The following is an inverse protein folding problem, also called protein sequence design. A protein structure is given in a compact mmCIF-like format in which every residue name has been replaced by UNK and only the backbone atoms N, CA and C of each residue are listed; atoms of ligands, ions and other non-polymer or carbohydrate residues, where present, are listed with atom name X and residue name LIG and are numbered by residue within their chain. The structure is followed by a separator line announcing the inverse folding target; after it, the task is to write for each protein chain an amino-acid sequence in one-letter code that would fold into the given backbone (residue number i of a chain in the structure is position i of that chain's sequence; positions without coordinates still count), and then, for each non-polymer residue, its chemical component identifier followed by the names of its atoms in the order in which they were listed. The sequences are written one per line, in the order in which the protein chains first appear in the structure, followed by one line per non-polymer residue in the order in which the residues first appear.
data_IF_456792646828
#
_entry.id   IF_456792646828
#
_cell.length_a   1.000
_cell.length_b   1.000
_cell.length_c   1.000
_cell.angle_alpha   90.00
_cell.angle_beta   90.00
_cell.angle_gamma   90.00
#
_symmetry.space_group_name_H-M   'P 1'
#
loop_
_entity.id
_entity.type
_entity.pdbx_description
1 polymer ?
#
# COMPACT_ATOMS: atom_id res chain seq x y z
N UNK A 1 3.70 -4.63 4.66
CA UNK A 1 4.41 -4.07 3.14
C UNK A 1 3.97 -2.63 2.65
N UNK A 2 4.91 -2.13 2.32
CA UNK A 2 4.63 -0.57 2.12
C UNK A 2 3.76 -0.63 0.70
N UNK A 3 2.62 0.15 1.33
CA UNK A 3 1.55 -0.32 0.23
C UNK A 3 0.83 1.26 -0.20
N UNK A 4 1.20 2.20 0.37
CA UNK A 4 0.95 3.51 0.42
C UNK A 4 2.37 4.41 1.11
N UNK A 5 2.36 6.07 0.29
CA UNK A 5 3.28 6.56 0.56
C UNK A 5 3.00 7.76 0.35
N UNK A 6 3.44 9.17 0.36
CA UNK A 6 3.55 10.65 0.32
C UNK A 6 4.70 10.97 -0.02
N UNK A 7 4.60 12.44 -1.15
CA UNK A 7 5.75 13.15 -1.59
C UNK A 7 5.05 14.65 -1.82
N UNK A 8 4.85 15.09 -0.46
CA UNK A 8 4.30 16.40 -0.71
C UNK A 8 5.07 17.43 -0.54
N UNK A 9 6.07 17.59 -0.19
CA UNK A 9 7.25 18.48 -0.62
C UNK A 9 8.58 18.49 -1.63
N UNK A 10 8.40 19.52 -2.22
CA UNK A 10 9.44 19.35 -3.68
C UNK A 10 11.15 19.97 -3.39
N UNK A 11 10.58 20.88 -2.31
CA UNK A 11 11.91 21.61 -2.26
C UNK A 11 13.27 21.71 -1.97
N UNK A 12 13.38 20.48 -1.24
CA UNK A 12 14.71 19.86 -1.29
C UNK A 12 15.24 18.46 -1.81
N UNK A 13 14.26 18.08 -2.88
CA UNK A 13 14.21 17.23 -4.01
C UNK A 13 15.87 17.03 -4.38
N UNK A 14 15.95 18.36 -5.05
CA UNK A 14 17.33 18.65 -5.81
C UNK A 14 18.21 18.05 -5.19
N UNK A 15 18.60 18.71 -3.69
CA UNK A 15 19.64 18.69 -2.93
C UNK A 15 19.64 17.02 -2.29
N UNK A 16 18.99 16.49 -1.85
CA UNK A 16 18.35 15.33 -1.23
C UNK A 16 19.19 14.30 -2.03
N UNK A 17 18.12 14.12 -3.92
CA UNK A 17 18.79 12.96 -4.29
C UNK A 17 19.60 13.38 -5.49
N UNK A 18 20.35 14.49 -5.64
CA UNK A 18 21.44 14.95 -6.33
C UNK A 18 21.09 15.24 -7.53
N UNK A 19 19.86 15.87 -8.03
CA UNK A 19 19.51 15.72 -9.05
C UNK A 19 20.26 16.31 -9.98
N UNK A 20 20.33 16.51 -11.05
CA UNK A 20 20.76 17.23 -12.30
C UNK A 20 20.06 18.76 -12.22
N UNK A 21 18.66 18.32 -12.40
CA UNK A 21 17.98 20.12 -12.18
C UNK A 21 16.94 20.21 -11.09
N UNK A 22 16.45 21.23 -10.74
CA UNK A 22 15.47 21.33 -9.95
C UNK A 22 13.98 20.82 -10.85
N UNK A 23 13.49 19.59 -10.00
CA UNK A 23 12.48 19.48 -11.00
C UNK A 23 11.21 19.80 -10.66
N UNK A 24 10.07 19.85 -11.89
CA UNK A 24 8.97 20.47 -11.95
C UNK A 24 8.04 20.58 -10.84
N UNK A 25 7.53 21.92 -10.85
CA UNK A 25 6.56 21.98 -9.66
C UNK A 25 5.12 20.70 -9.59
N UNK A 26 5.14 20.21 -9.02
CA UNK A 26 4.08 18.91 -8.86
C UNK A 26 3.28 19.39 -7.73
N UNK A 27 1.84 18.71 -7.91
CA UNK A 27 0.67 18.59 -6.56
C UNK A 27 1.61 18.18 -6.03
N UNK A 28 1.15 18.45 -4.34
CA UNK A 28 1.65 17.64 -3.28
C UNK A 28 0.61 15.96 -3.01
N UNK A 29 1.14 15.08 -2.90
CA UNK A 29 0.58 13.83 -2.73
C UNK A 29 0.46 13.38 -1.68
N UNK A 30 -0.55 12.98 -0.71
CA UNK A 30 -0.86 12.49 0.39
C UNK A 30 -1.04 10.82 1.22
N UNK A 31 -1.58 10.39 -0.50
CA UNK A 31 -1.89 9.18 -0.44
C UNK A 31 -1.29 8.29 -2.01
N UNK A 32 -0.49 8.71 -2.18
CA UNK A 32 0.23 7.45 -3.16
C UNK A 32 -0.73 5.82 -2.96
N UNK A 33 -0.74 5.40 -3.86
CA UNK A 33 -1.11 3.86 -4.02
C UNK A 33 -0.53 3.12 -5.54
N UNK A 34 -0.79 1.76 -4.90
CA UNK A 34 -0.15 1.14 -6.37
C UNK A 34 -0.85 0.99 -7.75
N UNK A 35 -0.06 0.99 -8.61
CA UNK A 35 -0.81 1.25 -10.08
C UNK A 35 -0.69 2.73 -10.49
N UNK A 36 -0.75 3.40 -9.43
CA UNK A 36 -0.44 4.98 -9.83
C UNK A 36 1.13 5.62 -10.16
N UNK A 37 1.02 6.53 -11.49
CA UNK A 37 2.31 6.81 -11.45
C UNK A 37 3.05 7.91 -10.69
N UNK A 38 3.84 7.20 -10.43
CA UNK A 38 5.09 7.36 -9.08
C UNK A 38 6.53 8.53 -9.55
N UNK A 39 7.22 9.19 -9.24
CA UNK A 39 8.60 9.97 -9.60
C UNK A 39 9.61 9.35 -8.90
N UNK A 40 10.20 8.74 -9.96
CA UNK A 40 11.42 7.83 -9.56
C UNK A 40 13.01 8.15 -9.98
N UNK A 41 14.08 8.15 -9.50
CA UNK A 41 14.82 8.28 -10.01
C UNK A 41 15.57 7.40 -10.34
N UNK A 42 16.49 6.91 -12.09
CA UNK A 42 16.29 6.02 -12.62
C UNK A 42 18.06 6.01 -12.49
N UNK A 43 18.71 4.56 -12.06
CA UNK A 43 20.02 4.72 -12.33
C UNK A 43 20.81 4.66 -13.85
N UNK A 44 20.58 5.81 -14.37
CA UNK A 44 21.12 6.52 -15.68
C UNK A 44 21.95 7.96 -15.53
N UNK A 45 22.79 7.97 -16.48
CA UNK A 45 23.45 8.90 -16.86
C UNK A 45 23.28 10.55 -16.43
N UNK A 46 21.91 10.87 -16.58
CA UNK A 46 21.58 12.05 -15.60
C UNK A 46 20.26 11.28 -14.81
N UNK A 47 20.80 12.24 -13.67
CA UNK A 47 19.69 12.28 -12.63
C UNK A 47 18.60 13.08 -12.55
N UNK A 48 17.23 12.70 -13.06
CA UNK A 48 16.01 12.96 -13.38
C UNK A 48 15.49 12.52 -12.30
N UNK A 49 13.92 13.04 -12.38
CA UNK A 49 12.34 12.60 -11.89
C UNK A 49 12.00 12.22 -12.89
N UNK A 50 11.71 10.82 -12.99
CA UNK A 50 10.95 10.13 -14.24
C UNK A 50 9.66 9.82 -13.61
N UNK A 51 8.40 10.10 -14.16
CA UNK A 51 6.83 8.67 -13.52
C UNK A 51 7.07 7.60 -14.62
N UNK A 52 6.94 6.71 -13.52
CA UNK A 52 6.83 5.09 -13.72
C UNK A 52 5.62 4.87 -13.16
N UNK A 53 4.64 3.73 -13.52
CA UNK A 53 3.80 2.94 -13.32
C UNK A 53 4.20 2.13 -11.67
N UNK A 54 3.70 2.25 -10.92
CA UNK A 54 4.13 1.69 -9.50
C UNK A 54 3.34 0.12 -9.61
N UNK A 55 3.92 -0.79 -9.65
CA UNK A 55 3.61 -2.25 -9.61
C UNK A 55 4.76 -2.95 -11.15
N UNK A 56 5.78 -3.52 -10.65
CA UNK A 56 6.66 -3.29 -11.94
C UNK A 56 5.96 -4.74 -12.87
N UNK A 57 6.06 -4.64 -14.14
CA UNK A 57 5.48 -5.43 -15.13
C UNK A 57 7.18 -5.87 -15.66
N UNK A 58 7.32 -7.55 -15.49
CA UNK A 58 8.62 -7.69 -16.19
C UNK A 58 8.86 -7.57 -17.59
N UNK A 59 9.65 -7.51 -18.46
CA UNK A 59 9.67 -7.62 -19.70
C UNK A 59 9.47 -8.56 -20.38
N UNK A 60 9.34 -9.92 -19.96
CA UNK A 60 8.88 -10.95 -20.53
C UNK A 60 7.22 -11.11 -20.18
N UNK A 61 6.26 -10.45 -19.30
CA UNK A 61 4.97 -10.74 -18.59
C UNK A 61 4.31 -10.70 -20.58
N UNK A 62 3.13 -11.66 -20.28
CA UNK A 62 2.21 -11.35 -21.35
C UNK A 62 0.91 -10.80 -21.09
N UNK A 63 0.74 -10.76 -19.34
CA UNK A 63 0.06 -9.53 -19.46
C UNK A 63 0.53 -8.49 -17.87
N UNK A 64 -0.04 -7.32 -18.13
CA UNK A 64 0.61 -6.23 -17.74
C UNK A 64 0.10 -6.08 -16.11
N UNK A 65 -0.85 -6.73 -16.18
CA UNK A 65 -1.91 -7.06 -14.33
C UNK A 65 -1.10 -7.70 -13.51
N UNK A 66 -0.37 -8.46 -14.13
CA UNK A 66 0.90 -9.07 -13.13
C UNK A 66 1.58 -8.10 -12.31
N UNK A 67 1.86 -6.89 -12.78
CA UNK A 67 2.37 -5.41 -11.81
C UNK A 67 1.20 -4.94 -10.40
N UNK A 68 -0.34 -5.94 -10.52
CA UNK A 68 -0.77 -5.55 -9.70
C UNK A 68 -0.28 -6.28 -8.13
N UNK A 69 0.81 -7.72 -8.55
CA UNK A 69 1.13 -7.99 -7.84
C UNK A 69 2.77 -8.03 -7.38
N UNK A 70 3.22 -7.27 -8.01
CA UNK A 70 4.66 -6.98 -7.77
C UNK A 70 4.86 -5.54 -7.71
N UNK A 71 4.13 -5.38 -6.41
CA UNK A 71 4.21 -3.38 -5.96
C UNK A 71 5.64 -3.28 -4.91
N UNK A 72 6.03 -4.70 -4.31
CA UNK A 72 7.17 -4.66 -3.44
C UNK A 72 8.22 -5.98 -3.88
N UNK A 73 9.58 -5.65 -3.68
CA UNK A 73 10.23 -7.00 -3.75
C UNK A 73 11.19 -7.20 -2.67
N UNK A 74 10.99 -8.41 -1.82
CA UNK A 74 11.93 -8.48 -0.86
C UNK A 74 13.56 -8.79 -1.10
N UNK A 75 14.15 -8.14 0.01
CA UNK A 75 15.21 -8.22 -0.21
C UNK A 75 15.92 -9.25 0.00
N UNK A 76 15.79 -10.62 0.86
CA UNK A 76 16.08 -11.43 1.06
C UNK A 76 15.72 -12.42 -0.18
N UNK A 77 15.15 -12.33 -1.14
CA UNK A 77 15.02 -13.52 -1.99
C UNK A 77 14.65 -12.41 -3.76
N UNK A 78 15.03 -10.87 -3.51
CA UNK A 78 15.49 -10.06 -4.58
C UNK A 78 16.22 -11.16 -6.09
N UNK A 79 17.01 -11.32 -5.60
CA UNK A 79 18.55 -12.01 -6.38
C UNK A 79 18.17 -12.97 -7.09
N UNK A 80 17.30 -13.96 -6.39
CA UNK A 80 16.87 -15.58 -6.86
C UNK A 80 15.43 -14.98 -7.94
N UNK A 81 14.27 -14.09 -7.59
CA UNK A 81 13.86 -14.44 -8.28
C UNK A 81 13.38 -13.46 -9.64
N UNK A 82 12.71 -14.41 -10.09
CA UNK A 82 13.50 -14.19 -11.97
C UNK A 82 12.62 -12.90 -12.56
N UNK A 83 11.45 -12.18 -11.53
CA UNK A 83 11.21 -11.66 -12.45
C UNK A 83 11.37 -10.45 -11.73
N UNK A 84 12.57 -10.05 -11.06
CA UNK A 84 13.20 -9.14 -10.08
C UNK A 84 14.92 -8.99 -10.27
N UNK A 85 15.87 -10.68 -10.36
CA UNK A 85 17.31 -10.46 -10.63
C UNK A 85 17.70 -9.69 -11.93
N UNK A 86 17.01 -9.45 -13.07
CA UNK A 86 17.50 -8.97 -13.86
C UNK A 86 17.50 -7.30 -13.96
N UNK A 87 16.31 -6.88 -13.49
CA UNK A 87 15.81 -5.43 -13.19
C UNK A 87 17.15 -4.87 -11.51
N UNK A 88 17.70 -5.73 -10.87
CA UNK A 88 17.98 -5.79 -9.73
C UNK A 88 19.42 -5.53 -10.12
N UNK A 89 20.20 -6.16 -11.24
CA UNK A 89 21.45 -5.76 -11.53
C UNK A 89 21.57 -5.08 -12.50
N UNK A 90 20.60 -4.14 -13.18
CA UNK A 90 20.85 -3.48 -14.63
C UNK A 90 19.57 -2.37 -13.97
N UNK A 91 19.03 -2.27 -13.45
CA UNK A 91 17.44 -1.51 -13.85
C UNK A 91 16.98 -1.19 -12.14
N UNK A 92 18.19 -0.05 -11.74
CA UNK A 92 17.61 0.48 -9.94
C UNK A 92 17.12 1.98 -9.87
N UNK A 93 16.36 2.12 -9.68
CA UNK A 93 16.02 3.12 -9.15
C UNK A 93 15.88 3.68 -7.38
N UNK A 94 15.42 4.91 -7.03
CA UNK A 94 14.83 5.43 -6.07
C UNK A 94 13.70 5.83 -6.25
N UNK A 95 12.82 5.14 -5.21
CA UNK A 95 11.09 5.90 -5.34
C UNK A 95 12.05 7.17 -4.27
N UNK A 96 10.68 8.27 -5.07
CA UNK A 96 11.14 9.49 -3.93
C UNK A 96 9.45 9.37 -3.17
N UNK A 97 9.86 9.56 -2.18
CA UNK A 97 9.20 9.69 -0.72
C UNK A 97 9.52 11.28 0.31
N UNK A 98 8.32 11.44 0.82
CA UNK A 98 8.46 12.22 2.41
C UNK A 98 8.18 11.22 3.78
N UNK A 99 7.33 10.95 3.59
CA UNK A 99 6.69 9.38 4.28
C UNK A 99 6.03 8.50 3.77
N UNK A 100 5.47 7.48 4.46
CA UNK A 100 5.06 6.03 4.09
C UNK A 100 4.41 5.65 5.34
N UNK A 101 3.42 4.68 4.83
CA UNK A 101 2.03 4.40 5.66
C UNK A 101 2.21 2.98 6.13
N UNK A 102 2.26 2.55 7.55
CA UNK A 102 2.02 0.83 7.54
C UNK A 102 1.15 1.00 8.51
N UNK A 103 0.30 -0.56 8.27
CA UNK A 103 -0.86 -0.69 9.59
C UNK A 103 -0.59 -1.83 10.21
N UNK A 104 -0.71 -1.21 11.80
CA UNK A 104 -0.53 -2.46 12.61
C UNK A 104 -1.86 -3.09 13.01
N UNK A 105 -1.62 -4.21 13.18
CA UNK A 105 -2.66 -4.68 13.96
C UNK A 105 -3.03 -5.11 15.04
N UNK A 106 -4.32 -5.06 15.24
CA UNK A 106 -4.88 -5.30 16.67
C UNK A 106 -4.27 -6.24 17.09
N UNK A 107 -3.72 -6.21 18.46
CA UNK A 107 -2.97 -7.41 19.59
C UNK A 107 -4.34 -8.55 20.15
N UNK A 108 -3.43 -9.70 20.10
CA UNK A 108 -4.22 -10.70 20.17
C UNK A 108 -4.86 -11.02 21.42
N UNK A 109 -5.16 -9.74 22.31
CA UNK A 109 -6.31 -9.49 23.36
C UNK A 109 -8.16 -9.14 22.89
N UNK A 110 -8.10 -8.80 21.64
CA UNK A 110 -9.25 -8.04 21.17
C UNK A 110 -9.83 -9.11 20.78
N UNK A 111 -11.13 -8.87 21.10
CA UNK A 111 -12.32 -9.99 20.29
C UNK A 111 -12.80 -10.02 18.89
N UNK A 112 -13.36 -10.94 18.06
CA UNK A 112 -13.34 -11.03 16.42
C UNK A 112 -13.13 -9.89 15.65
N UNK A 113 -13.85 -8.61 16.45
CA UNK A 113 -14.15 -7.35 15.66
C UNK A 113 -13.24 -6.37 15.50
N UNK A 114 -12.12 -6.71 16.67
CA UNK A 114 -11.03 -6.03 17.10
C UNK A 114 -9.74 -6.45 16.18
N UNK A 115 -9.57 -7.80 16.05
CA UNK A 115 -9.06 -8.62 15.11
C UNK A 115 -8.38 -8.35 13.59
N UNK A 116 -9.89 -7.57 13.27
CA UNK A 116 -10.14 -7.32 11.78
C UNK A 116 -9.49 -5.73 11.67
N UNK A 117 -9.70 -4.95 12.69
CA UNK A 117 -9.29 -3.27 12.61
C UNK A 117 -7.55 -3.43 12.66
N UNK A 118 -7.31 -2.96 11.60
CA UNK A 118 -5.78 -1.84 11.30
C UNK A 118 -5.68 -0.63 11.70
N UNK A 119 -4.65 -0.08 12.96
CA UNK A 119 -4.75 0.98 12.59
C UNK A 119 -3.66 1.37 11.64
N UNK A 120 -3.85 2.42 11.11
CA UNK A 120 -2.72 3.48 10.17
C UNK A 120 -1.82 4.20 10.95
N UNK A 121 -0.42 3.74 10.43
CA UNK A 121 0.42 5.01 10.96
C UNK A 121 1.00 5.83 10.11
N UNK A 122 1.73 6.79 10.17
CA UNK A 122 2.68 7.50 9.33
C UNK A 122 4.01 7.94 9.45
N UNK A 123 4.89 7.48 8.98
CA UNK A 123 6.30 6.87 9.04
C UNK A 123 7.27 7.96 8.35
N UNK A 124 7.81 8.86 8.69
CA UNK A 124 8.59 10.04 8.22
C UNK A 124 9.64 10.90 8.77
N UNK A 125 10.07 11.55 8.36
CA UNK A 125 11.72 12.01 9.33
C UNK A 125 11.15 13.26 9.78
N UNK A 126 11.81 13.32 10.81
CA UNK A 126 11.26 13.92 11.85
C UNK A 126 11.33 15.63 11.19
N UNK A 127 12.33 15.86 10.80
CA UNK A 127 13.03 16.95 9.78
C UNK A 127 11.78 17.30 8.39
N UNK A 128 11.10 16.17 8.23
CA UNK A 128 10.37 16.49 7.40
C UNK A 128 11.15 16.30 5.59
N UNK A 129 12.26 15.97 5.55
CA UNK A 129 12.98 15.69 4.21
C UNK A 129 12.68 14.90 3.96
N UNK A 130 12.83 14.56 2.31
CA UNK A 130 12.47 13.78 1.56
C UNK A 130 13.13 12.78 1.58
N UNK A 131 13.28 11.27 0.81
CA UNK A 131 14.32 10.95 0.85
C UNK A 131 13.63 9.77 -0.36
N UNK A 132 15.15 8.58 -0.55
CA UNK A 132 14.95 7.51 -1.65
C UNK A 132 14.59 6.16 -0.93
N UNK A 133 13.66 5.57 -1.30
CA UNK A 133 13.40 4.07 -1.11
C UNK A 133 13.42 3.35 -2.05
N UNK A 134 14.85 2.23 -1.87
CA UNK A 134 15.45 1.55 -3.08
C UNK A 134 13.94 0.73 -3.64
N UNK A 135 14.53 1.08 -4.88
CA UNK A 135 13.42 0.38 -6.00
C UNK A 135 14.20 0.16 -7.08
N UNK A 136 13.52 -1.01 -7.97
CA UNK A 136 13.80 -1.53 -9.45
C UNK A 136 12.74 -1.88 -10.23
N UNK A 137 13.48 -0.33 -11.64
CA UNK A 137 12.31 -0.49 -12.64
C UNK A 137 12.58 -1.74 -14.15
N UNK A 138 11.32 -1.63 -14.71
CA UNK A 138 11.40 -2.43 -15.82
C UNK A 138 10.84 -1.86 -17.01
N UNK A 139 11.05 -2.34 -18.19
CA UNK A 139 10.57 -1.89 -19.58
C UNK A 139 9.67 -2.67 -20.20
N UNK A 140 8.72 -3.00 -20.25
CA UNK A 140 7.70 -3.93 -20.57
C UNK A 140 7.23 -2.60 -22.60
N UNK A 141 7.04 -4.23 -23.46
CA UNK A 141 6.73 -3.74 -24.49
C UNK A 141 4.84 -4.53 -25.04
N UNK A 142 4.24 -3.82 -24.88
CA UNK A 142 3.10 -4.35 -25.47
C UNK A 142 2.54 -4.66 -26.40
N UNK A 143 1.90 -5.65 -26.82
CA UNK A 143 1.33 -5.93 -27.72
C UNK A 143 1.60 -4.95 -29.36
N UNK A 144 0.62 -4.12 -29.04
CA UNK A 144 0.53 -2.57 -30.08
C UNK A 144 1.84 -2.37 -30.13
N UNK A 145 3.36 -2.14 -29.45
CA UNK A 145 4.37 -2.05 -29.57
C UNK A 145 4.46 -0.49 -28.38
N UNK A 146 3.53 -0.37 -27.61
CA UNK A 146 3.82 0.46 -26.77
C UNK A 146 4.88 0.29 -25.59
N UNK A 147 4.85 1.22 -24.97
CA UNK A 147 6.02 0.78 -23.52
C UNK A 147 5.76 1.52 -22.31
N UNK A 148 5.61 0.54 -21.73
CA UNK A 148 5.31 0.47 -20.21
C UNK A 148 6.53 0.65 -19.26
N UNK A 149 6.38 1.91 -18.73
CA UNK A 149 8.13 1.68 -17.91
C UNK A 149 7.09 1.48 -15.99
N UNK A 150 7.54 0.85 -15.66
CA UNK A 150 6.89 0.46 -14.11
C UNK A 150 8.25 -0.26 -12.79
N UNK A 151 7.78 0.26 -11.82
CA UNK A 151 8.45 -0.10 -10.38
C UNK A 151 7.87 -0.90 -9.68
N UNK A 152 9.16 -1.65 -8.77
CA UNK A 152 8.50 -1.72 -7.75
C UNK A 152 9.49 -1.51 -6.38
N UNK A 153 8.79 -1.30 -5.34
CA UNK A 153 9.73 -1.29 -3.53
C UNK A 153 10.32 -2.11 -3.51
N UNK A 154 11.64 -2.03 -3.04
CA UNK A 154 12.65 -3.15 -2.13
C UNK A 154 12.05 -3.11 -0.84
N UNK A 155 11.85 -3.86 -0.18
CA UNK A 155 11.50 -4.12 1.11
C UNK A 155 12.20 -4.88 2.15
N UNK A 156 12.68 -4.28 3.05
CA UNK A 156 13.48 -5.86 4.13
C UNK A 156 12.43 -5.81 5.06
N UNK A 157 13.12 -6.53 6.70
CA UNK A 157 13.05 -6.40 7.78
C UNK A 157 12.68 -5.28 8.34
N UNK A 158 11.70 -5.01 9.54
CA UNK A 158 11.55 -4.17 9.73
C UNK A 158 12.89 -3.79 11.17
N UNK A 159 12.91 -2.41 11.27
CA UNK A 159 14.11 -1.95 12.44
C UNK A 159 13.13 -1.73 13.46
N UNK A 160 14.16 -1.34 14.68
CA UNK A 160 13.41 -1.27 15.93
C UNK A 160 11.62 0.02 15.74
N UNK A 161 12.29 0.62 15.36
CA UNK A 161 10.79 1.91 15.00
C UNK A 161 9.41 0.96 14.75
N UNK A 162 9.87 0.05 13.47
CA UNK A 162 8.81 -0.27 12.32
C UNK A 162 8.64 -1.75 13.03
N UNK A 163 9.35 -2.24 13.64
CA UNK A 163 8.44 -3.62 14.34
C UNK A 163 7.43 -3.66 15.06
N UNK A 164 7.05 -3.06 16.11
CA UNK A 164 5.48 -2.67 16.66
C UNK A 164 4.60 -2.73 16.29
N UNK A 165 4.35 -2.30 14.90
CA UNK A 165 3.70 -1.79 13.83
C UNK A 165 3.59 -2.88 12.91
N UNK A 166 4.55 -3.05 12.16
CA UNK A 166 4.67 -4.18 10.90
C UNK A 166 6.09 -4.95 10.79
N UNK A 167 6.20 -5.84 10.47
CA UNK A 167 7.59 -6.79 10.69
C UNK A 167 8.05 -6.67 9.27
N UNK A 168 7.86 -5.68 8.44
CA UNK A 168 8.55 -5.13 7.34
C UNK A 168 8.45 -3.76 6.93
N UNK A 169 9.78 -3.27 6.48
CA UNK A 169 9.17 -1.86 6.03
C UNK A 169 10.27 -1.07 4.48
N UNK A 170 10.23 -0.53 3.70
CA UNK A 170 10.31 0.05 2.89
C UNK A 170 12.36 -0.13 2.87
N UNK A 171 12.84 -0.25 1.93
CA UNK A 171 14.61 -0.23 1.97
C UNK A 171 14.81 0.95 1.85
N UNK A 172 14.72 1.77 2.67
CA UNK A 172 15.32 3.40 2.96
C UNK A 172 17.02 3.37 2.56
N UNK A 173 17.29 4.16 1.63
CA UNK A 173 18.77 3.98 1.94
C UNK A 173 19.37 5.58 2.10
N UNK A 174 20.88 5.50 2.81
CA UNK A 174 21.06 6.75 3.04
C UNK A 174 21.75 7.41 1.59
N UNK A 175 21.67 8.58 2.03
CA UNK A 175 22.17 9.43 1.10
C UNK A 175 23.56 8.83 0.29
N UNK A 176 24.73 8.27 1.27
CA UNK A 176 25.87 8.10 1.24
C UNK A 176 26.28 6.76 -0.21
N UNK A 177 24.60 6.32 0.25
CA UNK A 177 24.60 4.69 -0.71
C UNK A 177 23.93 4.93 -2.27
N UNK A 178 23.11 6.09 -2.67
CA UNK A 178 22.73 6.57 -4.01
C UNK A 178 23.14 6.71 -4.77
N UNK A 179 24.60 6.97 -4.87
CA UNK A 179 25.69 6.82 -5.81
C UNK A 179 25.66 5.47 -6.24
N UNK A 180 26.35 4.69 -5.50
CA UNK A 180 26.55 2.83 -5.29
C UNK A 180 25.34 2.43 -5.90
N UNK A 181 23.82 3.02 -5.49
CA UNK A 181 22.67 1.90 -6.12
C UNK A 181 22.14 2.64 -7.28
N UNK A 182 22.39 3.50 -7.96
CA UNK A 182 22.62 4.48 -8.84
C UNK A 182 23.20 4.40 -10.12
N UNK A 183 24.55 3.15 -9.80
CA UNK A 183 25.39 2.98 -10.59
C UNK A 183 24.90 2.81 -11.91
N UNK A 184 25.03 3.03 -13.53
CA UNK A 184 24.41 2.28 -14.42
C UNK A 184 24.79 1.28 -14.85
N UNK A 185 26.09 0.99 -14.17
CA UNK A 185 27.01 -0.56 -14.38
C UNK A 185 25.83 -1.91 -13.72
N UNK A 186 26.36 -2.72 -14.30
CA UNK A 186 25.56 -4.12 -13.75
C UNK A 186 26.52 -3.87 -12.50
N UNK A 187 25.84 -4.23 -11.20
CA UNK A 187 26.00 -5.02 -10.48
C UNK A 187 25.89 -6.54 -9.85
N UNK A 188 26.90 -7.03 -9.23
CA UNK A 188 27.03 -8.27 -8.93
C UNK A 188 26.31 -8.26 -7.43
N UNK A 189 26.21 -9.79 -7.40
CA UNK A 189 25.19 -10.46 -5.91
C UNK A 189 26.08 -9.95 -4.55
N UNK A 190 27.59 -9.77 -4.99
CA UNK A 190 28.14 -9.47 -3.93
C UNK A 190 28.34 -8.15 -3.37
N UNK A 191 28.20 -7.10 -4.38
CA UNK A 191 28.28 -5.52 -4.63
C UNK A 191 26.74 -5.08 -4.25
N UNK A 192 25.83 -5.83 -3.80
CA UNK A 192 24.49 -5.29 -3.72
C UNK A 192 23.63 -6.09 -2.54
N UNK A 193 24.71 -6.87 -1.49
CA UNK A 193 24.83 -6.96 -0.15
C UNK A 193 24.77 -6.57 0.81
N UNK A 194 25.70 -5.22 0.92
CA UNK A 194 25.98 -4.44 1.92
C UNK A 194 24.97 -3.27 1.66
N UNK A 195 24.03 -3.31 0.52
CA UNK A 195 23.14 -1.98 0.11
C UNK A 195 21.81 -2.81 0.08
N UNK A 196 21.37 -4.37 0.59
CA UNK A 196 20.02 -4.67 0.93
C UNK A 196 20.03 -4.33 2.30
N UNK A 197 20.65 -3.68 3.03
CA UNK A 197 20.27 -3.95 4.75
C UNK A 197 19.83 -2.71 4.80
N UNK A 198 18.63 -2.15 5.64
CA UNK A 198 18.56 -1.22 6.16
C UNK A 198 19.24 -0.31 7.14
N UNK A 199 20.12 0.71 6.86
CA UNK A 199 20.58 1.13 8.16
C UNK A 199 19.45 1.70 9.18
N UNK A 200 20.18 1.99 10.55
CA UNK A 200 19.37 2.12 11.46
C UNK A 200 18.84 3.62 11.63
N UNK A 201 17.10 3.71 11.18
CA UNK A 201 16.96 5.01 10.60
C UNK A 201 16.74 5.49 11.76
N UNK A 202 17.71 6.84 12.53
CA UNK A 202 17.20 7.29 13.75
C UNK A 202 16.92 8.58 13.85
N UNK A 203 16.42 9.80 12.43
CA UNK A 203 15.86 10.39 12.12
C UNK A 203 14.40 10.32 11.59
N UNK A 204 13.80 9.40 11.91
CA UNK A 204 12.63 9.01 11.81
C UNK A 204 11.22 8.60 12.74
N UNK A 205 10.27 8.73 12.82
CA UNK A 205 9.13 8.96 13.98
C UNK A 205 7.73 8.13 12.85
N UNK A 206 6.82 7.81 13.79
CA UNK A 206 5.97 7.34 13.76
C UNK A 206 5.06 7.95 14.48
N UNK A 207 3.49 8.14 14.41
CA UNK A 207 2.04 8.06 14.92
C UNK A 207 1.11 7.66 13.99
N UNK A 208 0.03 7.70 15.02
CA UNK A 208 -1.54 7.05 14.29
C UNK A 208 -1.74 8.15 13.41
N UNK A 209 -2.32 8.01 12.49
CA UNK A 209 -3.33 8.76 11.14
C UNK A 209 -4.89 8.03 11.50
N UNK A 210 -5.56 9.34 10.95
CA UNK A 210 -7.07 8.41 10.35
C UNK A 210 -7.01 7.57 9.51
N UNK A 211 -8.22 6.84 9.83
CA UNK A 211 -8.58 5.85 8.79
C UNK A 211 -8.93 6.03 7.40
N UNK A 212 -8.95 7.62 7.09
CA UNK A 212 -9.47 8.04 6.08
C UNK A 212 -8.13 7.63 4.64
N UNK A 213 -6.82 7.30 5.38
CA UNK A 213 -5.87 6.78 4.69
C UNK A 213 -5.99 5.50 4.02
N UNK A 214 -7.53 4.57 4.26
CA UNK A 214 -7.27 3.58 3.61
C UNK A 214 -8.01 3.48 2.37
N UNK A 215 -8.73 4.30 1.92
CA UNK A 215 -9.58 4.71 0.68
C UNK A 215 -8.50 5.52 -0.05
N UNK A 216 -7.84 5.31 -1.52
CA UNK A 216 -6.73 5.49 -2.09
C UNK A 216 -7.60 7.09 -2.72
N UNK A 217 -8.54 7.57 -2.67
CA UNK A 217 -9.25 8.76 -3.37
C UNK A 217 -9.54 9.43 -2.70
N UNK A 218 -8.49 9.64 -1.13
CA UNK A 218 -8.80 10.02 -0.14
C UNK A 218 -7.23 10.87 -0.49
N UNK A 219 -6.36 11.78 -1.34
CA UNK A 219 -5.22 12.20 -1.88
C UNK A 219 -5.25 13.64 -1.13
N UNK A 220 -5.06 14.00 0.40
CA UNK A 220 -5.26 15.00 0.97
C UNK A 220 -4.34 15.62 2.33
N UNK A 221 -4.55 16.98 3.26
CA UNK A 221 -3.60 16.69 3.83
C UNK A 221 -4.09 16.20 5.10
N UNK A 222 -4.79 16.02 5.60
CA UNK A 222 -5.66 14.81 6.89
C UNK A 222 -5.16 13.89 6.71
N UNK A 223 -4.74 13.09 5.42
CA UNK A 223 -4.64 11.45 5.64
C UNK A 223 -3.05 11.49 6.51
N UNK A 224 -2.42 12.91 6.59
CA UNK A 224 -0.82 12.79 7.73
C UNK A 224 -1.26 13.43 8.85
N UNK A 225 -2.20 13.73 9.10
CA UNK A 225 -2.62 14.52 10.44
C UNK A 225 -3.05 13.65 11.18
N UNK A 226 -1.92 13.94 12.85
CA UNK A 226 -2.21 12.88 13.64
C UNK A 226 -3.65 12.55 14.14
N UNK A 227 -4.21 11.62 14.56
CA UNK A 227 -5.27 10.97 14.76
C UNK A 227 -5.41 11.65 16.22
N UNK A 228 -6.55 11.92 16.34
CA UNK A 228 -6.73 12.18 17.97
C UNK A 228 -6.48 11.45 18.84
N UNK A 229 -5.94 11.08 20.19
CA UNK A 229 -5.74 9.89 20.86
C UNK A 229 -7.40 9.28 21.44
N UNK A 230 -7.34 8.03 21.29
CA UNK A 230 -8.21 7.12 21.59
C UNK A 230 -8.59 8.07 22.85
N UNK A 231 -10.11 8.74 22.66
CA UNK A 231 -10.92 8.45 24.50
C UNK A 231 -11.12 7.60 24.56
N UNK A 232 -10.77 6.59 25.42
CA UNK A 232 -11.04 5.43 26.08
C UNK A 232 -12.21 5.13 25.35
N UNK A 233 -12.67 3.84 25.01
CA UNK A 233 -13.38 3.46 24.60
C UNK A 233 -14.28 3.47 25.93
N UNK A 234 -15.12 4.11 25.76
CA UNK A 234 -16.15 4.66 27.29
C UNK A 234 -16.57 2.75 27.13
N UNK A 235 -16.27 2.84 28.81
CA UNK A 235 -16.96 1.64 29.66
C UNK A 235 -18.47 1.96 30.09
N UNK A 236 -18.85 2.30 28.76
CA UNK A 236 -20.33 2.89 29.49
C UNK A 236 -21.71 2.64 28.49
N UNK A 237 -21.42 1.34 27.85
CA UNK A 237 -23.03 0.83 27.17
C UNK A 237 -23.25 0.06 27.42
N UNK A 238 -23.86 -0.61 28.90
CA UNK A 238 -24.32 -1.45 29.61
C UNK A 238 -25.12 -0.75 31.35
N UNK A 239 -26.00 0.09 30.90
CA UNK A 239 -26.54 0.43 31.58
C UNK A 239 -28.26 0.15 31.02
N UNK A 240 -28.83 -0.84 31.58
CA UNK A 240 -30.16 -1.60 31.42
C UNK A 240 -31.18 0.07 31.11
N UNK A 241 -32.30 0.03 30.73
CA UNK A 241 -33.21 1.02 30.70
C UNK A 241 -34.07 0.69 32.33
N UNK A 242 -34.07 1.86 33.00
CA UNK A 242 -34.80 1.47 34.24
C UNK A 242 -36.14 1.12 33.79
N UNK A 243 -36.62 0.34 34.38
CA UNK A 243 -38.24 -0.09 34.52
C UNK A 243 -39.02 0.72 34.54
N UNK A 244 -39.77 1.49 33.75
CA UNK A 244 -40.54 2.17 34.34
C UNK A 244 -42.01 1.98 35.08
N UNK A 245 -42.40 2.48 35.93
CA UNK A 245 -43.47 1.90 37.09
C UNK A 245 -44.85 1.75 36.45
N UNK A 246 -45.84 0.63 36.05
CA UNK A 246 -47.00 0.37 35.98
C UNK A 246 -47.74 1.07 36.37
N UNK A 247 -48.79 2.07 35.95
CA UNK A 247 -49.74 2.36 36.73
C UNK A 247 -50.43 1.39 35.71
N UNK A 248 -51.62 0.77 36.76
CA UNK A 248 -52.44 -0.62 36.05
C UNK A 248 -53.95 0.47 35.81
N UNK A 249 -54.48 -0.06 35.18
CA UNK A 249 -56.03 -1.04 35.15
C UNK A 249 -56.33 -1.43 34.47
N UNK A 250 -56.83 -2.49 34.93
CA UNK A 250 -57.91 -3.90 34.15
C UNK A 250 -59.02 -3.60 33.47
N UNK A 251 -59.39 -4.39 32.27
CA UNK A 251 -60.08 -5.38 31.99
C UNK A 251 -60.07 -6.45 30.86
N UNK A 252 -60.15 -7.95 31.31
CA UNK A 252 -60.40 -8.84 30.22
C UNK A 252 -61.86 -9.13 30.03
N UNK A 253 -62.35 -9.65 29.24
CA UNK A 253 -62.03 -11.09 28.48
C UNK A 253 -62.59 -11.11 27.03
N UNK A 254 -62.09 -12.45 26.33
CA UNK A 254 -63.08 -12.96 25.40
C UNK A 254 -62.36 -13.64 24.19
N UNK A 255 -62.10 -15.12 24.39
CA UNK A 255 -61.81 -16.31 23.70
C UNK A 255 -62.16 -15.73 22.25
N UNK A 256 -61.23 -16.98 21.02
CA UNK A 256 -61.82 -17.47 19.70
C UNK A 256 -60.57 -17.89 19.20
N UNK A 257 -60.59 -18.98 19.11
CA UNK A 257 -60.61 -20.21 18.63
C UNK A 257 -59.32 -19.65 16.82
N UNK A 258 -58.56 -21.04 16.96
CA UNK A 258 -57.41 -22.14 16.54
C UNK A 258 -57.98 -21.88 14.67
N UNK A 259 -57.02 -21.75 14.16
CA UNK A 259 -57.25 -22.72 12.56
C UNK A 259 -55.88 -22.54 12.20
N UNK A 260 -55.59 -24.03 11.71
CA UNK A 260 -54.61 -24.60 11.01
C UNK A 260 -54.19 -24.60 9.57
N UNK A 261 -53.06 -24.30 9.14
CA UNK A 261 -52.26 -25.06 8.08
C UNK A 261 -53.17 -25.10 6.42
N UNK A 262 -52.63 -25.40 5.42
CA UNK A 262 -51.63 -26.01 5.14
C UNK A 262 -50.05 -25.62 4.13
N UNK A 263 -48.82 -26.19 4.37
CA UNK A 263 -47.70 -26.56 3.23
C UNK A 263 -48.23 -26.60 1.65
N UNK A 264 -47.39 -26.03 0.61
CA UNK A 264 -47.47 -26.61 -0.41
C UNK A 264 -46.26 -25.82 -1.07
N UNK A 265 -45.36 -26.53 -1.72
CA UNK A 265 -44.95 -27.18 -2.63
C UNK A 265 -44.21 -26.58 -3.79
N UNK A 266 -42.82 -26.82 -3.79
CA UNK A 266 -41.94 -26.87 -4.53
C UNK A 266 -42.59 -26.85 -6.10
N UNK A 267 -41.54 -26.15 -6.83
CA UNK A 267 -41.64 -26.36 -8.66
C UNK A 267 -40.19 -26.15 -8.73
N UNK A 268 -39.56 -26.60 -9.54
CA UNK A 268 -38.56 -26.74 -10.23
C UNK A 268 -38.59 -26.19 -11.79
N UNK A 269 -37.95 -25.38 -12.53
CA UNK A 269 -38.45 -25.63 -13.64
C UNK A 269 -36.87 -25.32 -14.62
N UNK A 270 -36.26 -26.31 -15.27
CA UNK A 270 -35.44 -26.64 -16.01
C UNK A 270 -34.97 -25.13 -17.41
N UNK A 271 -33.91 -25.13 -17.21
CA UNK A 271 -33.14 -25.05 -18.98
C UNK A 271 -33.97 -23.92 -19.68
N UNK A 272 -32.93 -23.79 -20.27
CA UNK A 272 -32.48 -23.39 -22.23
C UNK A 272 -31.34 -22.66 -22.07
N UNK A 273 -30.23 -23.56 -23.00
CA UNK A 273 -28.94 -23.53 -23.62
C UNK A 273 -29.43 -21.98 -25.30
N UNK A 274 -28.80 -21.76 -25.69
CA UNK A 274 -28.22 -21.45 -26.34
C UNK A 274 -27.42 -20.20 -27.02
N UNK A 275 -26.67 -20.15 -27.99
CA UNK A 275 -25.69 -20.96 -28.15
C UNK A 275 -24.49 -19.51 -29.14
N UNK A 276 -23.29 -20.00 -29.27
CA UNK A 276 -22.33 -19.21 -29.63
C UNK A 276 -22.39 -18.52 -30.75
N UNK A 277 -21.88 -17.57 -31.23
CA UNK A 277 -22.16 -16.47 -32.41
C UNK A 277 -20.03 -16.25 -32.51
N UNK A 278 -19.34 -16.86 -32.97
CA UNK A 278 -18.10 -16.28 -33.51
C UNK A 278 -17.52 -17.80 -34.37
N UNK A 279 -18.03 -17.75 -35.22
CA UNK A 279 -17.46 -18.39 -36.57
C UNK A 279 -17.66 -17.22 -38.06
N UNK A 280 -16.87 -16.56 -38.48
CA UNK A 280 -16.39 -16.35 -39.99
C UNK A 280 -15.44 -15.45 -40.20
N UNK A 281 -14.41 -16.53 -40.77
CA UNK A 281 -13.56 -16.09 -41.56
C UNK A 281 -13.12 -15.11 -42.08
N UNK A 282 -12.31 -13.80 -42.55
CA UNK A 282 -11.78 -13.59 -43.58
C UNK A 282 -10.47 -12.77 -43.18
#
# INVERSE_FOLDING_TARGET
MCGRYTLTSFDDLQTELGLAAPPAPAAPRYNIAPGQMVPVVKNQAERVLTPVRWGLVPYWAEDPRIGNRMINARCESVTAKPAFRHALSRRRCLVVADGFYEWQKAGEGGGRAARASKTPHYIHRRAGAPFGMAGLWERWKAPDGTWLESCTIVTCEANALMAPIHGRMPLILDRASYDRWLDPAPLQPEDLQPLLHSPPVRDFEAYRVSTLVNAPQHDEPACIEPAPPEAQADARADVPPEARPETGTETQPTRGQRQTRPRSARKQSKSDAQPSLFDRKL
#
